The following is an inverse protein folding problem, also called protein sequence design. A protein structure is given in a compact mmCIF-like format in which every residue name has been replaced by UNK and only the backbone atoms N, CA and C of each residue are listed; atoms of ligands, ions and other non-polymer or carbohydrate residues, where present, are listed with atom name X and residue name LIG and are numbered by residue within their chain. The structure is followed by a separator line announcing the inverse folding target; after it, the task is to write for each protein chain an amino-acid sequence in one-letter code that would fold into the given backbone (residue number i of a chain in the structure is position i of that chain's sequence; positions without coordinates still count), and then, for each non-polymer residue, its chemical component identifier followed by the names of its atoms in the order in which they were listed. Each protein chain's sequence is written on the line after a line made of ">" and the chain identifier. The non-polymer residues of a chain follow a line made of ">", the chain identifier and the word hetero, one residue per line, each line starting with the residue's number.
data_IF_759041894965
#
_entry.id   IF_759041894965
#
_cell.length_a   1.000
_cell.length_b   1.000
_cell.length_c   1.000
_cell.angle_alpha   90.00
_cell.angle_beta   90.00
_cell.angle_gamma   90.00
#
_symmetry.space_group_name_H-M   'P 1'
#
loop_
_entity.id
_entity.type
_entity.pdbx_description
1 polymer ?
#
# COMPACT_ATOMS: atom_id res chain seq x y z
N UNK A 1 -32.39 19.00 32.91
CA UNK A 1 -30.73 19.69 32.01
C UNK A 1 -30.79 19.27 30.35
N UNK A 2 -31.32 20.48 30.09
CA UNK A 2 -31.24 20.56 28.44
C UNK A 2 -30.31 21.49 28.02
N UNK A 3 -29.39 20.86 26.66
CA UNK A 3 -28.97 21.69 25.75
C UNK A 3 -28.98 21.17 24.52
N UNK A 4 -29.85 20.72 23.54
CA UNK A 4 -29.62 22.16 22.41
C UNK A 4 -29.10 21.25 20.93
N UNK A 5 -29.70 20.69 19.90
CA UNK A 5 -30.01 21.60 19.04
C UNK A 5 -29.02 21.91 18.13
N UNK A 6 -28.88 20.47 16.93
CA UNK A 6 -28.78 21.02 15.27
C UNK A 6 -27.62 22.19 15.31
N UNK A 7 -26.31 21.02 14.61
CA UNK A 7 -25.25 21.88 13.74
C UNK A 7 -25.74 20.81 12.37
N UNK A 8 -26.08 21.71 11.42
CA UNK A 8 -26.26 21.53 9.95
C UNK A 8 -24.76 21.10 9.48
N UNK A 9 -24.74 20.06 8.12
CA UNK A 9 -23.54 20.06 7.76
C UNK A 9 -23.08 21.61 6.98
N UNK A 10 -21.67 22.01 7.56
CA UNK A 10 -21.13 22.76 7.13
C UNK A 10 -20.65 23.05 5.69
N UNK A 11 -21.70 23.21 4.63
CA UNK A 11 -21.21 23.54 2.95
C UNK A 11 -20.25 24.68 2.99
N UNK A 12 -19.18 23.58 2.78
CA UNK A 12 -18.14 24.33 3.03
C UNK A 12 -17.31 24.72 1.12
N UNK A 13 -18.07 25.98 0.70
CA UNK A 13 -17.67 26.41 0.13
C UNK A 13 -16.69 25.95 -1.39
N UNK A 14 -17.83 26.06 -2.38
CA UNK A 14 -16.76 26.28 -3.82
C UNK A 14 -16.10 27.41 -3.88
N UNK A 15 -14.38 27.36 -3.64
CA UNK A 15 -13.73 28.01 -3.92
C UNK A 15 -13.64 28.51 -5.73
N UNK A 16 -14.63 29.35 -6.21
CA UNK A 16 -14.14 29.67 -7.36
C UNK A 16 -13.40 30.78 -7.67
N UNK A 17 -12.04 30.17 -7.60
CA UNK A 17 -10.76 30.48 -8.05
C UNK A 17 -11.02 30.92 -9.65
N UNK A 18 -11.28 32.43 -10.03
CA UNK A 18 -11.48 32.70 -10.90
C UNK A 18 -9.98 32.85 -11.75
N UNK A 19 -9.01 31.79 -12.39
CA UNK A 19 -8.32 31.66 -12.84
C UNK A 19 -8.61 31.84 -14.32
N UNK A 20 -8.83 33.39 -15.14
CA UNK A 20 -9.04 33.53 -16.37
C UNK A 20 -8.22 32.70 -17.41
N UNK A 21 -8.27 31.48 -18.20
CA UNK A 21 -8.19 30.96 -19.66
C UNK A 21 -7.66 29.52 -19.26
N UNK A 22 -8.48 28.72 -18.88
CA UNK A 22 -8.06 27.30 -20.06
C UNK A 22 -9.67 26.72 -20.03
N UNK A 23 -9.76 26.88 -21.58
CA UNK A 23 -11.35 26.20 -21.99
C UNK A 23 -11.51 24.69 -21.26
N UNK A 24 -12.99 25.23 -20.52
CA UNK A 24 -13.22 23.89 -19.71
C UNK A 24 -13.77 23.08 -20.65
N UNK A 25 -12.92 21.63 -20.44
CA UNK A 25 -13.38 20.05 -20.65
C UNK A 25 -13.74 20.14 -19.42
N UNK A 26 -15.62 20.00 -19.03
CA UNK A 26 -16.15 19.14 -17.87
C UNK A 26 -15.63 17.42 -17.77
N UNK A 27 -14.37 17.68 -17.42
CA UNK A 27 -13.82 15.99 -16.99
C UNK A 27 -14.86 15.70 -15.95
N UNK A 28 -15.80 14.82 -16.06
CA UNK A 28 -15.66 14.34 -14.15
C UNK A 28 -14.63 13.38 -13.78
N UNK A 29 -14.25 13.78 -12.83
CA UNK A 29 -12.93 13.17 -12.20
C UNK A 29 -13.87 12.01 -10.93
N UNK A 30 -13.63 10.52 -11.30
CA UNK A 30 -13.71 9.41 -9.73
C UNK A 30 -12.86 9.68 -8.77
N UNK A 31 -11.47 10.73 -8.53
CA UNK A 31 -10.47 10.23 -7.71
C UNK A 31 -9.95 11.29 -8.18
N UNK A 32 -8.86 11.75 -6.90
CA UNK A 32 -7.88 12.84 -7.23
C UNK A 32 -6.61 12.63 -8.15
N UNK A 33 -6.74 11.44 -7.89
CA UNK A 33 -5.42 10.51 -8.74
C UNK A 33 -5.90 10.47 -10.12
N UNK A 34 -7.42 10.09 -10.66
CA UNK A 34 -7.25 10.30 -11.97
C UNK A 34 -7.85 11.52 -12.33
N UNK A 35 -7.74 12.50 -11.76
CA UNK A 35 -7.29 14.21 -12.13
C UNK A 35 -6.31 14.55 -12.62
N UNK A 36 -5.37 14.37 -11.68
CA UNK A 36 -3.99 14.19 -12.07
C UNK A 36 -3.36 13.90 -12.69
N UNK A 37 -3.74 12.49 -13.39
CA UNK A 37 -3.19 11.70 -13.95
C UNK A 37 -3.75 12.32 -15.31
N UNK A 38 -4.67 12.88 -15.95
CA UNK A 38 -4.87 13.29 -17.00
C UNK A 38 -4.65 14.88 -17.62
N UNK A 39 -4.51 15.71 -16.27
CA UNK A 39 -3.45 16.80 -16.11
C UNK A 39 -1.84 16.28 -16.49
N UNK A 40 -1.61 15.19 -16.48
CA UNK A 40 -0.03 14.60 -17.00
C UNK A 40 -0.38 14.68 -18.28
N UNK A 41 -1.31 14.23 -19.02
CA UNK A 41 -1.48 13.89 -20.12
C UNK A 41 -1.80 15.21 -21.37
N UNK A 42 -1.50 16.22 -20.76
CA UNK A 42 -1.61 17.44 -21.58
C UNK A 42 -0.70 17.79 -22.26
N UNK A 43 -0.76 17.81 -23.29
CA UNK A 43 0.76 18.19 -24.00
C UNK A 43 1.13 19.22 -24.74
N UNK A 44 2.00 20.10 -24.67
CA UNK A 44 2.73 20.94 -25.25
C UNK A 44 2.74 21.33 -26.70
N UNK A 45 2.50 22.18 -27.79
CA UNK A 45 2.87 22.52 -29.31
C UNK A 45 4.21 21.56 -29.39
N UNK A 46 4.80 21.64 -28.71
CA UNK A 46 6.14 20.21 -28.68
C UNK A 46 5.85 18.84 -28.61
N UNK A 47 4.68 18.60 -27.91
CA UNK A 47 4.58 16.68 -28.05
C UNK A 47 5.20 16.58 -26.79
N UNK A 48 5.65 17.65 -25.65
CA UNK A 48 6.16 17.60 -24.57
C UNK A 48 4.79 17.77 -23.17
N UNK A 49 4.83 16.71 -21.94
CA UNK A 49 3.84 16.98 -21.01
C UNK A 49 4.10 18.26 -20.34
N UNK A 50 3.21 19.16 -20.14
CA UNK A 50 3.25 20.55 -20.37
C UNK A 50 3.31 20.97 -18.78
N UNK A 51 2.72 19.97 -17.85
CA UNK A 51 2.91 20.34 -16.35
C UNK A 51 3.63 18.88 -16.05
N UNK A 52 4.40 17.85 -16.40
CA UNK A 52 4.97 16.80 -16.14
C UNK A 52 5.86 16.46 -14.48
N UNK A 53 6.43 17.90 -14.32
CA UNK A 53 7.08 17.95 -13.42
C UNK A 53 6.32 18.21 -12.06
N UNK A 54 5.45 18.92 -12.24
CA UNK A 54 4.01 19.34 -11.19
C UNK A 54 2.94 17.76 -11.11
N UNK A 55 2.96 17.37 -12.03
CA UNK A 55 2.05 16.03 -11.72
C UNK A 55 2.73 14.85 -11.09
N UNK A 56 4.35 14.72 -11.89
CA UNK A 56 5.04 13.83 -10.74
C UNK A 56 4.79 14.18 -9.54
N UNK A 57 5.22 15.68 -9.24
CA UNK A 57 5.39 15.85 -7.46
C UNK A 57 4.54 14.85 -7.03
N UNK A 58 2.90 15.72 -7.37
CA UNK A 58 1.46 15.78 -6.56
C UNK A 58 1.70 14.24 -6.41
N UNK A 59 1.82 13.50 -7.60
CA UNK A 59 1.37 11.71 -7.49
C UNK A 59 2.30 11.28 -6.63
N UNK A 60 3.85 12.03 -6.61
CA UNK A 60 4.50 11.07 -5.53
C UNK A 60 4.14 11.48 -4.05
N UNK A 61 2.95 12.84 -3.76
CA UNK A 61 3.00 13.36 -2.65
C UNK A 61 1.26 12.12 -2.06
N UNK A 62 0.40 12.29 -3.28
CA UNK A 62 -0.30 10.72 -3.42
C UNK A 62 -0.17 9.59 -2.95
N UNK A 63 0.93 9.28 -3.91
CA UNK A 63 1.92 7.90 -3.31
C UNK A 63 2.01 7.90 -2.00
N UNK A 64 1.92 8.20 -0.61
CA UNK A 64 2.78 8.71 0.45
C UNK A 64 1.31 8.57 1.44
N UNK A 65 1.35 7.25 2.25
CA UNK A 65 0.45 7.42 3.02
C UNK A 65 0.29 8.37 4.18
N UNK A 66 -0.87 9.39 3.93
CA UNK A 66 -0.93 10.13 4.67
C UNK A 66 -1.60 10.13 6.07
N UNK A 67 -1.52 9.28 6.84
CA UNK A 67 -2.27 8.55 7.95
C UNK A 67 -1.69 7.85 8.40
N UNK A 68 -1.51 7.32 9.72
CA UNK A 68 -1.19 6.72 10.16
C UNK A 68 -1.77 5.36 10.84
N UNK A 69 -3.28 5.37 10.30
CA UNK A 69 -4.55 4.71 10.20
C UNK A 69 -3.74 3.39 9.26
N UNK A 70 -2.99 3.83 8.47
CA UNK A 70 -2.23 2.67 7.14
C UNK A 70 -1.27 1.53 8.01
N UNK A 71 -0.91 2.45 8.81
CA UNK A 71 0.25 1.48 9.55
C UNK A 71 -0.41 0.84 10.95
N UNK A 72 -1.45 1.44 11.60
CA UNK A 72 -1.93 0.12 12.92
C UNK A 72 -2.82 -0.28 11.81
N UNK A 73 -3.63 -0.48 10.61
CA UNK A 73 -3.57 -1.53 9.82
C UNK A 73 -3.09 -2.57 9.72
N UNK A 74 -1.39 -2.40 9.37
CA UNK A 74 -0.82 -3.56 9.14
C UNK A 74 -0.41 -3.62 10.65
N UNK A 75 -0.19 -3.27 11.92
CA UNK A 75 -0.02 -3.72 13.21
C UNK A 75 -1.25 -4.59 13.63
N UNK A 76 -2.53 -4.54 13.03
CA UNK A 76 -3.37 -5.36 13.18
C UNK A 76 -3.56 -6.14 12.38
N UNK A 77 -3.00 -6.31 11.63
CA UNK A 77 -2.95 -7.99 10.66
C UNK A 77 -1.59 -8.55 11.07
N UNK A 78 -0.77 -8.14 11.32
CA UNK A 78 0.40 -8.87 12.30
C UNK A 78 0.26 -9.32 13.46
N UNK A 79 -0.80 -8.40 14.46
CA UNK A 79 -1.03 -9.07 16.05
C UNK A 79 -2.39 -10.28 15.20
N UNK A 80 -3.13 -10.30 13.92
CA UNK A 80 -3.44 -11.40 13.55
C UNK A 80 -2.80 -12.69 13.27
N UNK A 81 -1.59 -12.18 12.39
CA UNK A 81 -0.86 -13.56 12.32
C UNK A 81 -0.04 -14.32 13.61
N UNK A 82 0.53 -13.30 14.79
CA UNK A 82 1.13 -13.29 15.55
C UNK A 82 -0.35 -13.07 16.76
N UNK A 83 -0.85 -14.26 16.50
CA UNK A 83 -1.92 -15.19 18.01
C UNK A 83 -1.47 -15.14 19.06
N UNK A 84 -1.71 -14.95 20.45
CA UNK A 84 -1.03 -15.32 21.55
C UNK A 84 -0.83 -17.41 21.49
N UNK A 85 -1.21 -17.60 20.87
CA UNK A 85 -0.59 -19.02 20.69
C UNK A 85 0.30 -19.53 19.76
N UNK A 86 0.53 -18.45 18.49
CA UNK A 86 1.62 -18.06 17.77
C UNK A 86 2.60 -17.29 17.92
N UNK A 87 3.31 -16.80 18.98
CA UNK A 87 3.63 -15.46 19.04
C UNK A 87 5.22 -15.88 19.12
N UNK A 88 5.47 -16.84 19.27
CA UNK A 88 7.11 -17.11 18.22
C UNK A 88 7.09 -17.90 17.02
N UNK A 89 7.11 -16.35 16.36
CA UNK A 89 6.93 -17.03 14.48
C UNK A 89 8.26 -16.02 14.11
N UNK A 90 9.24 -16.69 13.05
CA UNK A 90 10.41 -16.39 13.08
C UNK A 90 10.24 -14.77 11.94
N UNK A 91 11.08 -14.12 11.64
CA UNK A 91 10.52 -12.67 11.39
C UNK A 91 10.48 -12.59 9.84
N UNK A 92 11.06 -12.92 9.44
CA UNK A 92 11.26 -13.80 7.53
C UNK A 92 9.92 -14.06 7.42
N UNK A 93 9.77 -14.85 8.33
CA UNK A 93 8.29 -16.16 8.34
C UNK A 93 6.93 -14.90 8.11
N UNK A 94 7.00 -14.02 9.30
CA UNK A 94 6.11 -13.33 9.43
C UNK A 94 6.04 -12.24 8.45
N UNK A 95 6.96 -11.55 7.98
CA UNK A 95 6.95 -10.45 7.11
C UNK A 95 6.51 -11.10 5.52
N UNK A 96 7.06 -12.64 5.04
CA UNK A 96 6.34 -13.06 3.84
C UNK A 96 5.00 -13.60 4.20
N UNK A 97 4.25 -13.27 5.29
CA UNK A 97 2.83 -13.56 5.38
C UNK A 97 2.22 -12.17 5.69
N UNK A 98 2.99 -11.49 6.25
CA UNK A 98 2.44 -10.06 6.12
C UNK A 98 2.29 -9.20 4.63
N UNK A 99 3.41 -9.83 4.09
CA UNK A 99 3.65 -9.18 2.32
C UNK A 99 2.18 -10.00 1.32
N UNK A 100 2.18 -11.31 1.65
CA UNK A 100 1.15 -11.93 1.35
C UNK A 100 -0.61 -11.58 1.29
N UNK A 101 -0.65 -11.09 2.32
CA UNK A 101 -1.88 -10.43 3.42
C UNK A 101 -2.31 -9.38 2.52
N UNK A 102 -1.13 -8.35 2.52
CA UNK A 102 -1.56 -7.04 1.89
C UNK A 102 -1.82 -7.01 0.47
N UNK A 103 -1.34 -7.82 -0.13
CA UNK A 103 -1.18 -7.67 -1.36
C UNK A 103 -2.51 -8.46 -2.20
N UNK A 104 -2.86 -9.38 -1.52
CA UNK A 104 -4.13 -10.57 -1.81
C UNK A 104 -5.22 -9.63 -1.22
N UNK A 105 -6.04 -8.88 -1.67
CA UNK A 105 -7.19 -7.99 -1.02
C UNK A 105 -8.53 -8.78 -0.82
N UNK A 106 -8.91 -9.71 -1.77
CA UNK A 106 -10.06 -10.73 -2.23
C UNK A 106 -9.49 -11.76 -1.53
N UNK A 107 -8.23 -12.24 -1.03
CA UNK A 107 -7.46 -13.38 -0.31
C UNK A 107 -7.34 -14.60 -1.59
N UNK A 108 -7.01 -15.65 -1.18
CA UNK A 108 -7.06 -17.17 -1.80
C UNK A 108 -8.04 -17.48 -2.22
N UNK A 109 -8.98 -17.06 -3.09
CA UNK A 109 -10.09 -17.90 -2.76
C UNK A 109 -9.61 -19.17 -4.82
N UNK A 110 -9.15 -18.10 -5.44
CA UNK A 110 -9.12 -18.74 -6.79
C UNK A 110 -7.69 -19.49 -7.48
N UNK A 111 -6.78 -19.41 -6.32
CA UNK A 111 -4.95 -19.94 -6.44
C UNK A 111 -4.44 -21.05 -7.22
N UNK A 112 -4.70 -21.36 -8.02
CA UNK A 112 -3.68 -22.59 -8.65
C UNK A 112 -2.06 -21.96 -8.67
N UNK A 113 -1.22 -22.85 -8.03
CA UNK A 113 -0.01 -22.80 -7.86
C UNK A 113 0.81 -23.34 -9.26
N UNK A 114 1.74 -22.70 -9.39
CA UNK A 114 2.13 -23.42 -10.93
C UNK A 114 2.80 -24.54 -10.78
N UNK A 115 3.48 -25.33 -11.97
CA UNK A 115 4.30 -26.24 -11.65
C UNK A 115 5.41 -26.29 -11.17
N UNK A 116 6.01 -24.96 -10.85
CA UNK A 116 7.16 -24.29 -10.49
C UNK A 116 7.25 -24.36 -9.09
N UNK A 117 6.44 -23.97 -8.64
CA UNK A 117 5.74 -23.63 -7.08
C UNK A 117 5.37 -24.85 -6.26
N UNK A 118 4.95 -26.02 -7.10
CA UNK A 118 4.63 -26.98 -6.30
C UNK A 118 6.12 -27.99 -6.41
N UNK A 119 6.84 -27.83 -7.57
CA UNK A 119 8.32 -28.43 -7.67
C UNK A 119 9.33 -27.77 -6.26
N UNK A 120 9.01 -26.48 -5.87
CA UNK A 120 10.18 -26.14 -4.41
C UNK A 120 9.31 -26.33 -3.57
N UNK A 121 7.90 -26.91 -3.68
CA UNK A 121 7.60 -27.63 -2.55
C UNK A 121 7.99 -29.11 -1.97
N UNK A 122 9.11 -29.38 -2.03
CA UNK A 122 9.81 -30.85 -1.72
C UNK A 122 10.43 -30.72 -0.44
N UNK A 123 10.56 -32.08 0.00
CA UNK A 123 11.73 -32.02 1.58
C UNK A 123 12.56 -31.47 1.64
N UNK A 124 13.47 -31.77 -0.10
CA UNK A 124 14.90 -31.33 -0.07
C UNK A 124 15.11 -29.80 -0.08
N UNK A 125 14.11 -29.16 0.01
CA UNK A 125 14.10 -27.68 -0.34
C UNK A 125 13.31 -27.19 0.90
N UNK A 126 12.29 -27.31 1.28
CA UNK A 126 11.31 -27.09 2.11
C UNK A 126 12.46 -26.80 3.50
N UNK A 127 12.98 -28.29 3.64
CA UNK A 127 13.15 -28.53 4.86
C UNK A 127 14.67 -29.20 5.01
N UNK A 128 15.27 -28.89 4.07
CA UNK A 128 17.04 -28.84 3.78
C UNK A 128 17.97 -28.48 5.37
N UNK A 129 18.60 -29.58 5.41
CA UNK A 129 19.32 -29.44 7.07
C UNK A 129 19.93 -28.29 7.24
N UNK A 130 20.24 -27.40 6.01
CA UNK A 130 21.17 -26.61 5.24
C UNK A 130 20.45 -25.36 6.09
N UNK A 131 19.32 -25.38 6.51
CA UNK A 131 18.83 -24.11 6.94
C UNK A 131 18.43 -23.92 8.22
N UNK A 132 19.09 -25.19 9.05
CA UNK A 132 19.35 -25.10 10.45
C UNK A 132 20.72 -24.60 10.29
N UNK A 133 21.32 -24.93 9.34
CA UNK A 133 23.01 -24.56 9.95
C UNK A 133 22.79 -22.82 9.76
N UNK A 134 21.96 -22.76 8.64
CA UNK A 134 21.94 -21.32 8.21
C UNK A 134 21.70 -20.35 9.49
N UNK A 135 20.58 -20.95 10.07
CA UNK A 135 19.85 -20.20 11.52
C UNK A 135 20.64 -19.88 12.41
N UNK A 136 21.56 -21.20 13.00
CA UNK A 136 22.47 -21.14 13.85
C UNK A 136 23.93 -20.24 14.08
N UNK A 137 24.58 -20.41 12.26
CA UNK A 137 25.17 -19.49 12.12
C UNK A 137 24.62 -18.24 12.17
N UNK A 138 23.49 -17.31 11.80
CA UNK A 138 22.64 -16.43 12.11
C UNK A 138 22.65 -16.08 13.59
N UNK A 139 22.09 -16.93 14.54
CA UNK A 139 22.07 -16.86 15.82
C UNK A 139 23.72 -16.51 16.17
N UNK A 140 24.43 -17.60 16.21
CA UNK A 140 25.49 -17.31 16.92
C UNK A 140 26.54 -16.07 16.37
N UNK A 141 26.50 -15.65 15.14
CA UNK A 141 27.03 -14.10 14.55
C UNK A 141 26.37 -13.09 15.29
N UNK A 142 25.18 -13.20 15.56
CA UNK A 142 23.96 -12.09 16.31
C UNK A 142 24.00 -12.01 18.19
N UNK A 143 24.80 -13.08 18.78
CA UNK A 143 24.90 -13.61 20.34
C UNK A 143 26.21 -13.48 20.62
N UNK A 144 27.04 -13.56 19.44
CA UNK A 144 28.75 -13.00 20.22
C UNK A 144 28.80 -11.43 20.44
N UNK A 145 28.18 -11.04 21.26
CA UNK A 145 29.16 -9.47 21.52
C UNK A 145 28.90 -9.70 23.65
#
# INVERSE_FOLDING_TARGET
>A
MRYAKVCAPRLTRKRTCNIPILHTAHISFTSTEDYWIGINEILNAGGQQRYGHICKLILAILSLPFSNASVERMFSIMNIIKDKLRNNMFIKTTETILRVRDNLLDGCINFEPSKEMIRKFNSENMYSSNFVESVLETFVKNNII
#
